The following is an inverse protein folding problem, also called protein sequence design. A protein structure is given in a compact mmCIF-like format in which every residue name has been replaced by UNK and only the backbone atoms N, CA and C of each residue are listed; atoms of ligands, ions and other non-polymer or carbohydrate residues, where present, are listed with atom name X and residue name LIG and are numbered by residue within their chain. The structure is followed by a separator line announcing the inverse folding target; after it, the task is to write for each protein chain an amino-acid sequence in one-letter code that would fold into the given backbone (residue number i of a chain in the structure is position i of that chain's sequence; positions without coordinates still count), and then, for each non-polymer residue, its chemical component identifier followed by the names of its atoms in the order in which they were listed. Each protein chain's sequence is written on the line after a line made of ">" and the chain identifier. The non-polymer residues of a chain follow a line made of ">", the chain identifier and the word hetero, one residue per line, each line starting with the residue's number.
data_IF_471449158100
#
_entry.id   IF_471449158100
#
_cell.length_a   1.000
_cell.length_b   1.000
_cell.length_c   1.000
_cell.angle_alpha   90.00
_cell.angle_beta   90.00
_cell.angle_gamma   90.00
#
_symmetry.space_group_name_H-M   'P 1'
#
loop_
_entity.id
_entity.type
_entity.pdbx_description
1 polymer ?
#
# COMPACT_ATOMS: atom_id res chain seq x y z
N UNK A 1 23.56 -33.91 8.54
CA UNK A 1 22.78 -33.42 7.00
C UNK A 1 21.56 -32.41 7.33
N UNK A 2 20.65 -33.27 7.74
CA UNK A 2 19.17 -32.48 8.24
C UNK A 2 18.69 -31.52 9.52
N UNK A 3 19.88 -32.23 10.17
CA UNK A 3 20.06 -31.69 11.52
C UNK A 3 20.71 -30.03 11.18
N UNK A 4 21.88 -30.06 10.68
CA UNK A 4 22.60 -29.00 10.01
C UNK A 4 22.18 -28.14 9.36
N UNK A 5 21.33 -28.52 8.39
CA UNK A 5 20.54 -27.57 7.57
C UNK A 5 19.26 -26.96 8.26
N UNK A 6 18.87 -27.80 9.31
CA UNK A 6 17.70 -27.02 10.11
C UNK A 6 18.12 -25.80 11.11
N UNK A 7 19.34 -26.20 11.45
CA UNK A 7 19.79 -24.97 12.45
C UNK A 7 20.70 -23.98 11.78
N UNK A 8 21.10 -24.21 10.39
CA UNK A 8 21.64 -23.18 9.67
C UNK A 8 20.41 -22.26 9.13
N UNK A 9 19.08 -22.94 8.94
CA UNK A 9 17.92 -22.04 8.33
C UNK A 9 17.68 -21.37 10.05
N UNK A 10 17.81 -21.73 11.17
CA UNK A 10 17.36 -20.79 12.82
C UNK A 10 18.65 -19.75 12.52
N UNK A 11 19.69 -20.31 11.79
CA UNK A 11 20.77 -19.54 12.51
C UNK A 11 20.58 -18.31 11.43
N UNK A 12 20.21 -18.49 10.09
CA UNK A 12 20.58 -17.82 9.18
C UNK A 12 19.16 -16.72 9.10
N UNK A 13 18.15 -17.27 9.74
CA UNK A 13 17.04 -16.72 10.33
C UNK A 13 16.94 -15.13 10.81
N UNK A 14 17.99 -15.98 12.11
CA UNK A 14 18.74 -15.05 13.20
C UNK A 14 19.12 -13.20 12.28
N UNK A 15 20.34 -13.81 11.73
CA UNK A 15 20.96 -12.15 11.13
C UNK A 15 20.10 -10.96 10.42
N UNK A 16 19.25 -11.63 10.52
CA UNK A 16 18.71 -10.36 8.90
C UNK A 16 16.92 -9.96 9.61
N UNK A 17 16.79 -10.15 10.59
CA UNK A 17 15.32 -9.54 11.43
C UNK A 17 15.73 -8.41 12.17
N UNK A 18 16.56 -7.90 12.57
CA UNK A 18 17.51 -6.85 13.62
C UNK A 18 16.80 -5.33 13.18
N UNK A 19 15.90 -5.02 11.82
CA UNK A 19 15.50 -3.88 12.12
C UNK A 19 14.15 -3.20 13.19
N UNK A 20 13.63 -3.85 13.50
CA UNK A 20 12.36 -3.37 14.78
C UNK A 20 13.33 -3.43 15.84
N UNK A 21 14.12 -4.45 15.81
CA UNK A 21 15.13 -4.71 17.33
C UNK A 21 16.46 -4.01 17.45
N UNK A 22 16.97 -3.44 16.28
CA UNK A 22 17.61 -2.09 16.22
C UNK A 22 17.47 -0.82 16.83
N UNK A 23 15.99 -1.13 16.08
CA UNK A 23 15.23 0.59 16.59
C UNK A 23 14.58 0.66 17.80
N UNK A 24 14.27 -0.95 18.44
CA UNK A 24 13.20 -0.77 19.71
C UNK A 24 13.19 0.16 20.84
N UNK A 25 14.86 0.85 21.05
CA UNK A 25 15.30 1.75 22.44
C UNK A 25 14.29 3.02 21.70
N UNK A 26 14.56 3.32 20.47
CA UNK A 26 14.24 4.64 19.71
C UNK A 26 12.45 4.85 19.64
N UNK A 27 11.82 3.39 18.77
CA UNK A 27 10.40 3.24 19.36
C UNK A 27 10.71 2.97 20.62
N UNK A 28 10.74 2.58 21.70
CA UNK A 28 9.73 2.97 23.17
C UNK A 28 10.19 4.61 23.41
N UNK A 29 11.04 5.52 23.40
CA UNK A 29 11.48 6.42 24.03
C UNK A 29 10.15 7.39 23.39
N UNK A 30 9.93 6.86 21.48
CA UNK A 30 8.80 8.16 21.42
C UNK A 30 7.91 7.67 21.67
N UNK A 31 7.30 6.46 21.69
CA UNK A 31 5.88 5.29 22.25
C UNK A 31 5.40 6.56 23.72
N UNK A 32 6.41 6.10 24.64
CA UNK A 32 6.23 6.99 26.03
C UNK A 32 6.52 8.37 25.84
N UNK A 33 7.16 8.72 25.28
CA UNK A 33 6.75 10.52 24.65
C UNK A 33 5.62 11.02 24.79
N UNK A 34 5.04 10.17 23.31
CA UNK A 34 3.91 10.59 22.89
C UNK A 34 2.76 9.61 22.82
N UNK A 35 2.71 9.15 23.79
CA UNK A 35 1.53 8.20 24.50
C UNK A 35 1.23 7.12 22.99
N UNK A 36 1.85 6.50 22.45
CA UNK A 36 1.59 6.18 20.62
C UNK A 36 1.54 4.56 20.96
N UNK A 37 0.89 4.36 19.86
CA UNK A 37 0.86 2.95 19.86
C UNK A 37 1.90 2.47 18.68
N UNK A 38 3.10 1.38 18.67
CA UNK A 38 3.51 1.05 17.60
C UNK A 38 3.24 -0.51 17.40
N UNK A 39 3.18 -0.59 16.09
CA UNK A 39 2.89 -1.73 15.85
C UNK A 39 3.43 -2.75 14.51
N UNK A 40 4.63 -3.29 15.00
CA UNK A 40 5.84 -4.02 13.94
C UNK A 40 6.14 -3.19 13.42
N UNK A 41 6.85 -1.80 13.22
CA UNK A 41 7.21 -0.68 12.47
C UNK A 41 6.47 0.65 12.23
N UNK A 42 4.96 0.79 12.51
CA UNK A 42 3.89 1.55 12.09
C UNK A 42 3.55 2.05 13.75
N UNK A 43 3.66 3.31 13.65
CA UNK A 43 2.53 4.06 14.98
C UNK A 43 1.09 3.80 14.39
N UNK A 44 -0.01 3.13 15.21
CA UNK A 44 -1.29 3.31 14.92
C UNK A 44 -2.37 4.48 14.62
N UNK A 45 -1.30 5.37 15.19
CA UNK A 45 -2.13 6.96 15.17
C UNK A 45 -1.80 7.76 13.55
N UNK A 46 -1.07 6.97 12.69
CA UNK A 46 -0.84 7.05 11.67
C UNK A 46 -1.30 6.37 10.51
N UNK A 47 -1.78 5.27 11.08
CA UNK A 47 -3.04 4.64 10.42
C UNK A 47 -4.01 5.26 9.62
N UNK A 48 -4.77 5.13 8.52
CA UNK A 48 -4.09 4.14 7.53
C UNK A 48 -2.86 4.81 6.51
N UNK A 49 -2.49 5.93 6.70
CA UNK A 49 -1.64 6.22 6.12
C UNK A 49 -0.59 5.91 6.09
N UNK A 50 0.34 5.56 7.13
CA UNK A 50 1.56 4.52 7.41
C UNK A 50 1.44 3.27 6.29
N UNK A 51 0.53 2.92 5.88
CA UNK A 51 0.63 1.57 4.99
C UNK A 51 1.05 1.96 3.81
N UNK A 52 0.97 2.82 3.38
CA UNK A 52 0.85 3.28 2.05
C UNK A 52 2.59 3.38 1.63
N UNK A 53 3.51 2.93 2.55
CA UNK A 53 4.85 3.23 2.11
C UNK A 53 5.15 2.12 0.21
N UNK A 54 6.27 2.09 0.13
CA UNK A 54 7.02 1.82 -1.13
C UNK A 54 8.20 1.07 -1.18
N UNK A 55 8.64 0.23 -1.57
CA UNK A 55 10.13 -0.50 -1.17
C UNK A 55 10.91 0.04 -2.88
N UNK A 56 12.08 0.12 -2.49
CA UNK A 56 13.39 0.72 -3.70
C UNK A 56 13.95 -0.32 -4.26
N UNK A 57 13.53 0.18 -5.97
CA UNK A 57 14.01 -0.80 -6.54
C UNK A 57 14.61 -1.65 -6.95
N UNK A 58 15.64 -0.89 -6.36
CA UNK A 58 17.42 -1.98 -6.90
C UNK A 58 17.73 -2.98 -5.60
N UNK A 59 17.10 -2.78 -4.28
CA UNK A 59 17.70 -3.61 -2.92
C UNK A 59 16.21 -3.81 -2.26
N UNK A 60 15.50 -3.85 -2.28
CA UNK A 60 14.20 -4.44 -1.88
C UNK A 60 13.09 -5.24 -2.24
N UNK A 61 13.02 -5.36 -3.69
CA UNK A 61 12.04 -5.87 -4.44
C UNK A 61 12.49 -7.48 -4.07
N UNK A 62 13.33 -8.02 -3.76
CA UNK A 62 13.76 -9.73 -4.07
C UNK A 62 12.31 -10.73 -3.74
N UNK A 63 12.97 -11.85 -3.71
CA UNK A 63 11.40 -13.09 -3.33
C UNK A 63 11.98 -13.09 -1.69
N UNK A 64 11.90 -12.64 -0.97
CA UNK A 64 11.93 -12.85 0.41
C UNK A 64 10.59 -13.02 1.16
N UNK A 65 11.30 -14.11 2.18
CA UNK A 65 10.10 -14.39 2.82
C UNK A 65 10.07 -13.78 3.54
N UNK A 66 8.36 -13.37 3.86
CA UNK A 66 8.36 -11.95 4.77
C UNK A 66 8.70 -12.24 5.99
N UNK A 67 9.51 -11.47 6.51
CA UNK A 67 10.22 -11.25 8.07
C UNK A 67 9.14 -10.58 9.17
N UNK A 68 8.01 -10.78 9.07
CA UNK A 68 7.20 -9.98 10.18
C UNK A 68 5.96 -9.79 9.08
N UNK A 69 4.66 -8.70 9.55
CA UNK A 69 3.98 -8.66 8.94
C UNK A 69 3.73 -7.76 7.82
N UNK A 70 3.27 -8.13 6.11
CA UNK A 70 3.43 -7.92 5.11
C UNK A 70 3.00 -6.42 4.79
N UNK A 71 2.48 -5.78 6.20
CA UNK A 71 1.65 -4.49 6.01
C UNK A 71 2.48 -3.42 6.62
N UNK A 72 3.99 -3.87 7.70
CA UNK A 72 4.81 -3.55 7.84
C UNK A 72 5.88 -3.36 7.03
N UNK A 73 6.47 -1.93 6.93
CA UNK A 73 7.44 -1.44 6.28
C UNK A 73 9.14 -2.34 6.47
N UNK A 74 8.77 -3.11 7.84
CA UNK A 74 10.00 -4.02 8.11
C UNK A 74 9.93 -5.12 7.71
N UNK A 75 9.14 -5.27 6.79
CA UNK A 75 8.86 -6.73 5.86
C UNK A 75 9.81 -7.20 5.06
N UNK A 76 10.39 -5.63 4.16
CA UNK A 76 10.91 -5.75 3.04
C UNK A 76 12.78 -5.33 3.21
N UNK A 77 13.84 -5.62 3.34
CA UNK A 77 15.09 -4.88 2.93
C UNK A 77 15.26 -3.52 2.19
N UNK A 78 16.44 -2.93 2.00
CA UNK A 78 16.30 -2.08 1.69
C UNK A 78 15.43 -0.13 2.15
N UNK A 79 15.60 0.71 1.36
CA UNK A 79 14.87 1.81 1.40
C UNK A 79 13.64 1.94 1.39
N UNK A 80 12.73 2.36 2.17
CA UNK A 80 11.41 2.84 1.81
C UNK A 80 11.14 4.44 1.57
N UNK A 81 10.44 4.26 0.82
CA UNK A 81 9.45 5.50 0.35
C UNK A 81 8.24 5.85 0.45
N UNK A 82 7.83 7.38 1.07
CA UNK A 82 6.41 7.55 1.38
C UNK A 82 6.08 9.05 0.14
N UNK A 83 7.51 9.00 -0.04
CA UNK A 83 7.38 10.51 -1.17
C UNK A 83 6.78 10.31 -2.86
N UNK A 84 6.55 9.38 -3.10
CA UNK A 84 5.20 9.03 -4.36
C UNK A 84 3.76 9.28 -3.50
N UNK A 85 3.63 9.68 -2.08
CA UNK A 85 2.44 9.86 -1.93
C UNK A 85 2.43 11.99 -1.41
N UNK A 86 3.52 12.22 -1.63
CA UNK A 86 4.13 13.70 -1.45
C UNK A 86 4.46 14.50 -2.98
N UNK A 87 4.49 14.06 -3.89
CA UNK A 87 4.91 14.42 -5.28
C UNK A 87 4.51 15.94 -6.09
N UNK A 88 3.07 15.79 -5.03
CA UNK A 88 2.29 16.96 -5.36
C UNK A 88 2.16 17.31 -4.15
N UNK A 89 2.72 17.85 -3.63
CA UNK A 89 2.76 17.77 -2.21
C UNK A 89 4.39 18.79 -1.76
N UNK A 90 4.18 20.40 -1.97
CA UNK A 90 5.62 21.24 -1.47
C UNK A 90 6.02 21.15 0.00
N UNK A 91 5.26 20.46 0.60
CA UNK A 91 5.56 20.12 2.40
C UNK A 91 5.94 18.85 2.88
N UNK A 92 6.43 17.99 3.36
CA UNK A 92 6.53 16.74 4.07
C UNK A 92 5.43 16.91 5.49
N UNK A 93 5.00 17.66 5.25
CA UNK A 93 3.98 18.09 6.47
C UNK A 93 2.88 18.95 6.15
N UNK A 94 1.95 18.47 5.19
CA UNK A 94 1.09 19.77 4.77
C UNK A 94 -0.13 19.47 5.84
N UNK A 95 -0.07 20.30 6.78
CA UNK A 95 -1.23 20.42 7.74
C UNK A 95 -2.63 20.86 7.43
N UNK A 96 -2.54 21.19 5.90
CA UNK A 96 -3.85 21.27 5.18
C UNK A 96 -4.73 20.48 5.78
N UNK A 97 -5.99 20.60 6.08
CA UNK A 97 -7.14 19.39 5.89
C UNK A 97 -7.59 19.68 4.48
N UNK A 98 -6.48 18.71 3.44
CA UNK A 98 -7.50 18.22 3.15
C UNK A 98 -8.20 17.30 3.71
N UNK A 99 -9.61 17.19 3.09
CA UNK A 99 -10.91 16.48 3.38
C UNK A 99 -10.64 15.00 3.14
N UNK A 100 -10.05 13.93 3.30
CA UNK A 100 -9.94 12.79 3.23
C UNK A 100 -11.22 12.55 3.72
N UNK A 101 -11.99 11.35 2.77
CA UNK A 101 -12.77 10.52 3.55
C UNK A 101 -12.12 9.06 3.42
N UNK A 102 -12.19 8.48 3.91
CA UNK A 102 -11.77 6.76 4.59
C UNK A 102 -13.57 6.50 4.47
N UNK A 103 -14.14 6.75 3.76
CA UNK A 103 -15.75 5.89 3.84
C UNK A 103 -15.60 4.43 3.57
N UNK A 104 -14.54 4.21 2.97
CA UNK A 104 -14.48 3.09 1.90
C UNK A 104 -13.42 2.05 2.70
N UNK A 105 -12.39 2.10 3.74
CA UNK A 105 -11.35 1.69 4.39
C UNK A 105 -11.64 1.93 6.07
N UNK A 106 -11.58 0.84 6.43
CA UNK A 106 -11.67 0.79 7.96
C UNK A 106 -10.97 -0.06 8.80
N UNK A 107 -9.78 0.30 9.63
CA UNK A 107 -9.14 -0.67 10.27
C UNK A 107 -10.26 -1.06 11.55
N UNK A 108 -10.39 -2.72 12.05
CA UNK A 108 -10.87 -2.82 12.89
C UNK A 108 -10.14 -3.17 14.31
N UNK A 109 -9.01 -4.11 14.04
CA UNK A 109 -8.38 -4.67 14.95
C UNK A 109 -6.68 -4.88 14.05
N UNK A 110 -5.72 -4.55 15.08
CA UNK A 110 -3.99 -5.07 14.77
C UNK A 110 -3.84 -5.61 15.54
N UNK A 111 -3.79 -6.78 15.29
CA UNK A 111 -2.90 -7.87 16.49
C UNK A 111 -1.43 -8.08 15.94
N UNK A 112 -0.21 -8.50 16.67
CA UNK A 112 1.28 -7.99 16.28
C UNK A 112 1.39 -9.35 17.28
N UNK A 113 2.61 -10.43 16.54
CA UNK A 113 2.77 -11.33 17.15
C UNK A 113 4.59 -10.99 17.77
N UNK A 114 4.88 -11.31 18.76
CA UNK A 114 6.10 -11.03 19.25
C UNK A 114 6.64 -12.35 19.64
N UNK A 115 7.98 -12.46 20.03
CA UNK A 115 8.82 -13.43 20.85
C UNK A 115 8.44 -13.70 22.47
N UNK A 116 8.56 -11.98 22.74
CA UNK A 116 8.48 -12.13 24.26
C UNK A 116 7.04 -10.85 24.02
N UNK A 117 6.71 -10.25 25.49
CA UNK A 117 5.73 -9.49 25.36
C UNK A 117 6.23 -8.15 25.65
N UNK A 118 7.36 -8.09 25.15
CA UNK A 118 8.10 -6.68 24.55
C UNK A 118 7.35 -6.45 22.82
N UNK A 119 6.33 -5.60 23.22
CA UNK A 119 5.68 -5.15 21.51
C UNK A 119 7.05 -4.53 20.77
N UNK A 120 8.21 -4.01 21.53
CA UNK A 120 8.82 -3.45 20.40
C UNK A 120 10.03 -4.35 20.00
N UNK A 121 9.80 -5.69 20.36
CA UNK A 121 10.78 -6.68 20.06
C UNK A 121 11.04 -7.23 19.25
N UNK A 122 11.47 -8.32 19.40
CA UNK A 122 11.21 -9.27 17.82
C UNK A 122 9.99 -9.67 17.40
N UNK A 123 9.65 -8.98 16.43
CA UNK A 123 8.25 -9.65 15.54
C UNK A 123 8.26 -10.79 14.96
N UNK A 124 7.35 -11.37 14.81
CA UNK A 124 7.21 -12.94 14.43
C UNK A 124 5.95 -13.22 13.36
N UNK A 125 5.38 -12.13 13.06
CA UNK A 125 3.98 -12.03 12.46
C UNK A 125 2.91 -10.64 12.98
N UNK A 126 2.38 -10.28 11.54
CA UNK A 126 0.55 -10.18 12.75
C UNK A 126 -0.22 -9.65 11.63
N UNK A 127 -1.43 -9.33 12.26
CA UNK A 127 -2.88 -9.59 11.33
C UNK A 127 -3.76 -8.27 11.49
N UNK A 128 -4.12 -7.69 10.30
CA UNK A 128 -4.86 -6.47 10.38
C UNK A 128 -6.23 -6.51 9.57
N UNK A 129 -7.21 -6.51 10.71
CA UNK A 129 -8.66 -6.52 9.95
C UNK A 129 -8.87 -5.85 9.20
N UNK A 130 -9.48 -5.44 7.86
CA UNK A 130 -9.89 -4.63 7.62
C UNK A 130 -11.51 -4.58 7.06
N UNK A 131 -12.14 -3.85 7.31
CA UNK A 131 -13.56 -3.60 6.57
C UNK A 131 -13.52 -2.63 5.38
N UNK A 132 -13.81 -3.29 4.35
CA UNK A 132 -13.62 -2.68 3.18
C UNK A 132 -14.84 -2.76 1.81
N UNK A 133 -15.04 -1.85 1.29
CA UNK A 133 -16.42 -1.98 0.27
C UNK A 133 -16.08 -2.83 -0.93
N UNK A 134 -15.31 -2.74 -1.96
CA UNK A 134 -14.78 -3.87 -3.42
C UNK A 134 -13.96 -3.72 -3.50
N UNK A 135 -12.67 -4.96 -3.55
CA UNK A 135 -11.64 -5.33 -4.15
C UNK A 135 -11.88 -5.30 -5.60
N UNK A 136 -10.93 -4.48 -6.30
CA UNK A 136 -11.23 -4.39 -7.43
C UNK A 136 -10.22 -5.60 -8.20
N UNK A 137 -10.52 -6.36 -9.34
CA UNK A 137 -9.01 -7.27 -9.79
C UNK A 137 -8.60 -6.36 -10.46
N UNK A 138 -7.24 -6.14 -9.61
CA UNK A 138 -5.93 -5.53 -10.72
C UNK A 138 -5.26 -6.26 -11.79
N UNK A 139 -5.29 -7.63 -12.06
CA UNK A 139 -5.06 -8.30 -12.43
C UNK A 139 -4.76 -8.18 -14.13
N UNK A 140 -4.26 -6.60 -14.25
CA UNK A 140 -3.73 -6.14 -15.41
C UNK A 140 -2.64 -6.85 -16.69
N UNK A 141 -3.24 -6.44 -18.19
CA UNK A 141 -2.12 -7.10 -19.01
C UNK A 141 -1.30 -6.17 -19.06
N UNK A 142 -0.10 -6.72 -19.04
CA UNK A 142 1.47 -6.02 -19.20
C UNK A 142 1.61 -5.45 -20.54
N UNK A 143 1.42 -3.72 -20.76
CA UNK A 143 1.76 -3.12 -21.74
C UNK A 143 3.66 -2.75 -21.75
N UNK A 144 4.28 -2.94 -20.68
CA UNK A 144 5.25 -3.26 -20.24
C UNK A 144 6.20 -1.82 -20.34
N UNK A 145 7.65 -2.28 -19.78
CA UNK A 145 9.03 -1.52 -20.08
C UNK A 145 10.13 -0.62 -19.30
N UNK A 146 9.47 -0.69 -17.98
CA UNK A 146 10.07 0.19 -17.01
C UNK A 146 10.57 -1.12 -15.54
N UNK A 147 11.86 -0.86 -15.21
CA UNK A 147 12.07 -1.60 -14.23
C UNK A 147 11.84 -1.29 -13.19
N UNK A 148 10.72 -0.76 -12.00
CA UNK A 148 10.33 -0.62 -10.97
C UNK A 148 9.30 0.13 -10.90
N UNK A 149 8.72 0.26 -12.33
CA UNK A 149 7.31 1.07 -12.16
C UNK A 149 6.58 0.63 -13.60
N UNK A 150 5.53 -0.46 -12.95
CA UNK A 150 4.70 -0.85 -13.73
C UNK A 150 3.41 -0.03 -14.16
N UNK A 151 3.23 0.76 -15.30
CA UNK A 151 1.88 1.04 -15.94
C UNK A 151 0.81 -0.48 -16.33
N UNK A 152 -0.26 -0.74 -15.72
CA UNK A 152 -0.80 -1.79 -15.94
C UNK A 152 -2.02 -0.87 -16.73
N UNK A 153 -2.92 -1.85 -17.37
CA UNK A 153 -4.46 -1.64 -18.03
C UNK A 153 -5.05 -2.54 -17.62
N UNK A 154 -6.30 -1.94 -16.06
CA UNK A 154 -7.44 -2.78 -16.26
C UNK A 154 -8.64 -2.49 -16.69
N UNK A 155 -9.40 -3.45 -16.95
CA UNK A 155 -10.70 -3.73 -17.51
C UNK A 155 -11.60 -2.82 -16.41
N UNK A 156 -12.57 -2.08 -16.33
CA UNK A 156 -13.34 -1.92 -15.29
C UNK A 156 -14.84 -1.71 -15.86
N UNK A 157 -15.58 -2.80 -16.21
CA UNK A 157 -17.12 -2.74 -16.92
C UNK A 157 -16.37 -2.87 -18.20
N UNK A 158 -17.26 -1.86 -19.28
CA UNK A 158 -16.65 -1.94 -20.64
C UNK A 158 -15.79 -0.96 -20.72
N UNK A 159 -14.89 -0.67 -19.67
CA UNK A 159 -13.84 0.64 -20.05
C UNK A 159 -12.54 -0.20 -19.33
N UNK A 160 -11.25 0.49 -19.51
CA UNK A 160 -9.92 0.33 -19.44
C UNK A 160 -9.11 1.55 -18.66
N UNK A 161 -8.65 1.50 -17.62
CA UNK A 161 -7.91 2.65 -17.51
C UNK A 161 -6.39 1.66 -16.80
N UNK A 162 -5.45 3.13 -17.19
CA UNK A 162 -3.99 2.70 -16.79
C UNK A 162 -3.73 3.43 -15.25
N UNK A 163 -3.02 2.23 -14.45
CA UNK A 163 -2.94 2.13 -13.04
C UNK A 163 -1.58 2.11 -13.13
N UNK A 164 -0.97 3.29 -12.50
CA UNK A 164 0.34 3.25 -11.73
C UNK A 164 0.71 2.16 -10.35
N UNK A 165 1.25 0.85 -10.77
CA UNK A 165 2.08 -0.08 -9.89
C UNK A 165 3.27 -0.09 -9.25
N UNK A 166 3.52 -0.19 -8.10
CA UNK A 166 4.50 -0.52 -7.70
C UNK A 166 4.66 -1.52 -6.26
N UNK A 167 5.40 -2.31 -7.07
CA UNK A 167 5.51 -3.42 -6.42
C UNK A 167 6.79 -3.73 -5.15
N UNK A 168 6.00 -3.98 -4.05
CA UNK A 168 7.18 -4.54 -3.21
C UNK A 168 7.80 -5.81 -3.20
N UNK A 169 6.85 -6.71 -3.79
CA UNK A 169 6.98 -8.12 -4.12
C UNK A 169 7.20 -8.05 -5.53
N UNK A 170 8.28 -8.83 -6.19
CA UNK A 170 8.16 -9.20 -7.68
C UNK A 170 7.81 -10.60 -8.00
N UNK A 171 7.31 -11.40 -6.47
CA UNK A 171 7.01 -12.70 -7.65
C UNK A 171 5.70 -12.71 -8.05
N UNK A 172 5.59 -13.30 -9.67
CA UNK A 172 4.72 -13.95 -9.95
C UNK A 172 3.36 -14.07 -9.05
N UNK A 173 2.38 -13.45 -9.21
CA UNK A 173 1.03 -13.72 -8.29
C UNK A 173 0.08 -13.70 -9.69
N UNK A 174 -0.43 -14.64 -9.73
CA UNK A 174 -1.93 -15.09 -10.74
C UNK A 174 -2.80 -14.61 -10.63
N UNK A 175 -2.94 -13.96 -9.31
CA UNK A 175 -4.25 -13.09 -8.93
C UNK A 175 -3.35 -12.08 -8.13
N UNK A 176 -4.17 -10.50 -8.33
CA UNK A 176 -3.89 -9.43 -7.63
C UNK A 176 -5.26 -8.36 -7.35
N UNK A 177 -5.35 -7.84 -6.18
CA UNK A 177 -6.60 -7.05 -6.35
C UNK A 177 -6.04 -5.65 -5.41
N UNK A 178 -6.53 -4.37 -5.82
CA UNK A 178 -6.46 -3.28 -5.38
C UNK A 178 -7.69 -3.11 -4.71
N UNK A 179 -6.88 -2.62 -3.08
CA UNK A 179 -7.74 -2.05 -1.75
C UNK A 179 -7.55 -0.55 -1.88
N UNK A 180 -8.53 0.22 -2.26
CA UNK A 180 -8.82 1.71 -2.19
C UNK A 180 -8.35 1.88 -0.60
N UNK A 181 -7.55 3.02 0.07
CA UNK A 181 -7.70 3.26 1.25
C UNK A 181 -8.19 4.68 1.17
N UNK A 182 -7.66 5.55 0.12
CA UNK A 182 -7.41 6.86 0.16
C UNK A 182 -8.43 7.59 -0.63
N UNK A 183 -8.98 8.48 -1.53
CA UNK A 183 -9.51 9.59 -2.23
C UNK A 183 -8.76 11.16 -1.87
N UNK A 184 -8.24 11.60 -2.88
CA UNK A 184 -7.33 12.96 -2.52
C UNK A 184 -8.18 13.79 -3.43
N UNK A 185 -8.98 15.05 -3.17
CA UNK A 185 -8.84 16.38 -3.96
C UNK A 185 -7.24 17.29 -3.28
N UNK A 186 -6.88 17.44 -4.89
CA UNK A 186 -5.94 18.37 -4.87
C UNK A 186 -6.65 19.54 -5.32
N UNK A 187 -6.90 20.85 -4.41
CA UNK A 187 -6.99 22.08 -4.85
C UNK A 187 -5.53 22.90 -5.67
N UNK A 188 -5.57 23.11 -6.60
CA UNK A 188 -4.21 24.02 -6.76
C UNK A 188 -4.10 25.15 -6.76
N UNK A 189 -3.82 25.78 -6.17
CA UNK A 189 -3.32 27.55 -6.07
C UNK A 189 -2.50 27.97 -6.56
N UNK A 190 -2.83 28.72 -8.10
CA UNK A 190 -1.84 28.93 -9.41
C UNK A 190 -0.28 29.35 -8.87
N UNK A 191 0.28 28.97 -8.33
CA UNK A 191 1.60 29.24 -8.44
C UNK A 191 2.94 28.11 -8.99
N UNK A 192 3.20 28.73 -9.90
CA UNK A 192 3.86 28.20 -10.81
C UNK A 192 4.58 26.94 -10.09
N UNK A 193 5.48 25.76 -10.75
CA UNK A 193 6.11 24.61 -10.21
C UNK A 193 7.30 24.98 -10.97
N UNK A 194 8.08 25.35 -9.93
CA UNK A 194 9.75 25.66 -10.43
C UNK A 194 9.98 23.91 -10.23
N UNK A 195 10.44 23.22 -11.38
CA UNK A 195 11.30 21.65 -11.50
C UNK A 195 12.45 22.31 -11.03
N UNK A 196 13.18 21.69 -9.88
CA UNK A 196 14.63 21.38 -9.58
C UNK A 196 15.22 20.41 -10.24
N UNK A 197 15.98 21.04 -11.50
CA UNK A 197 16.59 20.47 -12.58
C UNK A 197 18.28 20.07 -12.03
N UNK A 198 18.72 18.72 -11.61
CA UNK A 198 20.56 18.49 -11.99
C UNK A 198 20.64 19.04 -13.20
N UNK A 199 21.73 20.48 -13.58
CA UNK A 199 22.27 20.68 -14.61
C UNK A 199 22.79 19.51 -15.45
N UNK A 200 22.12 18.80 -16.09
CA UNK A 200 23.35 17.76 -17.29
C UNK A 200 22.63 18.44 -18.47
N UNK A 201 23.22 18.88 -19.06
CA UNK A 201 23.77 19.19 -20.97
C UNK A 201 22.53 19.50 -21.15
N UNK A 202 22.32 20.87 -21.35
CA UNK A 202 21.67 21.30 -22.60
C UNK A 202 20.58 21.12 -23.45
N UNK A 203 19.19 20.69 -23.00
CA UNK A 203 18.28 20.76 -23.43
C UNK A 203 17.26 21.21 -22.45
N UNK A 204 16.55 22.16 -22.61
CA UNK A 204 15.56 22.59 -21.80
C UNK A 204 13.99 21.39 -22.34
N UNK A 205 13.76 20.55 -21.50
CA UNK A 205 12.60 19.41 -21.07
C UNK A 205 11.20 20.71 -21.69
N UNK A 206 10.62 19.99 -22.95
CA UNK A 206 9.34 20.53 -23.16
C UNK A 206 8.23 20.83 -21.78
N UNK A 207 7.93 22.25 -21.71
CA UNK A 207 7.05 22.12 -20.73
C UNK A 207 5.86 21.02 -20.54
N UNK A 208 5.65 19.89 -19.63
CA UNK A 208 4.83 19.45 -19.04
C UNK A 208 3.61 20.37 -19.03
N UNK A 209 2.44 20.09 -20.43
CA UNK A 209 1.50 20.57 -19.63
C UNK A 209 0.38 19.98 -18.98
N UNK A 210 0.62 20.30 -17.77
CA UNK A 210 -0.08 20.14 -16.73
C UNK A 210 -1.13 21.00 -16.84
N UNK A 211 -2.27 20.77 -16.80
CA UNK A 211 -3.52 21.59 -16.68
C UNK A 211 -4.11 22.27 -15.44
N UNK A 212 -3.66 23.37 -15.49
CA UNK A 212 -4.42 23.86 -13.82
C UNK A 212 -5.26 23.21 -13.55
N UNK A 213 -5.39 22.56 -13.01
CA UNK A 213 -6.74 21.54 -12.00
C UNK A 213 -6.64 20.66 -11.07
N UNK A 214 -8.21 20.70 -10.77
CA UNK A 214 -8.47 19.99 -9.50
C UNK A 214 -7.97 18.34 -9.75
N UNK A 215 -6.35 17.99 -9.38
CA UNK A 215 -5.90 16.54 -9.15
C UNK A 215 -6.69 15.25 -8.26
N UNK A 216 -7.79 15.04 -8.18
CA UNK A 216 -8.02 13.84 -7.92
C UNK A 216 -7.58 12.89 -8.16
N UNK A 217 -6.95 12.09 -6.81
CA UNK A 217 -6.20 10.59 -7.11
C UNK A 217 -7.08 10.18 -6.44
N UNK A 218 -6.46 8.72 -6.21
CA UNK A 218 -7.10 7.45 -5.59
C UNK A 218 -5.79 6.65 -5.25
N UNK A 219 -5.41 6.13 -4.19
CA UNK A 219 -4.49 5.88 -3.31
C UNK A 219 -4.64 4.52 -2.46
N UNK A 220 -4.13 3.03 -2.51
CA UNK A 220 -4.88 2.07 -2.11
C UNK A 220 -2.97 1.30 -2.02
N UNK A 221 -3.54 -0.19 -1.77
CA UNK A 221 -2.82 -1.19 -1.31
C UNK A 221 -3.15 -2.03 -2.49
N UNK A 222 -1.76 -2.68 -3.09
CA UNK A 222 -1.93 -4.20 -4.29
C UNK A 222 -1.86 -5.02 -3.34
N UNK A 223 -3.24 -6.03 -3.09
CA UNK A 223 -2.78 -7.58 -2.38
C UNK A 223 -2.91 -8.24 -3.07
N UNK A 224 -2.08 -9.67 -2.87
CA UNK A 224 -2.28 -11.04 -2.86
C UNK A 224 -3.35 -11.82 -1.81
N UNK A 225 -4.07 -12.47 -2.80
CA UNK A 225 -4.37 -13.92 -1.99
C UNK A 225 -3.76 -14.56 -1.35
N UNK A 226 -3.73 -15.23 -0.08
CA UNK A 226 -3.07 -16.17 0.57
C UNK A 226 -4.23 -17.65 0.81
N UNK A 227 -3.17 -18.61 -0.32
CA UNK A 227 -3.48 -20.25 -0.66
C UNK A 227 -4.09 -20.92 0.35
N UNK A 228 -5.28 -21.18 0.65
CA UNK A 228 -5.72 -21.93 1.79
C UNK A 228 -6.54 -21.21 2.81
N UNK A 229 -6.17 -19.59 2.86
CA UNK A 229 -6.79 -18.97 3.39
C UNK A 229 -7.99 -17.51 3.05
N UNK A 230 -9.22 -18.06 3.13
CA UNK A 230 -10.52 -17.38 3.15
C UNK A 230 -10.52 -16.00 3.68
N UNK A 231 -10.44 -15.19 2.70
CA UNK A 231 -10.54 -13.60 3.16
C UNK A 231 -9.06 -13.41 4.09
N UNK A 232 -7.97 -14.16 3.68
CA UNK A 232 -6.78 -13.47 3.85
C UNK A 232 -5.90 -12.82 3.06
N UNK A 233 -5.25 -11.92 3.02
CA UNK A 233 -3.95 -11.31 1.62
C UNK A 233 -2.96 -11.09 2.23
N UNK A 234 -1.77 -10.80 1.07
CA UNK A 234 -0.38 -10.40 1.70
C UNK A 234 -0.78 -8.97 1.14
N UNK A 235 0.00 -7.95 1.74
CA UNK A 235 0.47 -6.78 0.71
C UNK A 235 1.84 -7.38 -0.15
N UNK A 236 1.73 -6.88 -1.17
CA UNK A 236 2.65 -6.79 -2.50
C UNK A 236 3.01 -5.91 -2.89
N UNK A 237 2.33 -4.71 -2.91
CA UNK A 237 2.76 -3.02 -3.05
C UNK A 237 1.62 -2.24 -2.87
N UNK A 238 1.53 -0.89 -3.70
CA UNK A 238 0.50 0.20 -3.69
C UNK A 238 0.53 0.96 -5.21
N UNK A 239 -0.96 1.01 -5.13
CA UNK A 239 -0.96 1.67 -6.75
C UNK A 239 -1.64 3.30 -6.58
N UNK A 240 -1.33 4.05 -7.34
CA UNK A 240 -1.82 5.24 -7.77
C UNK A 240 -3.23 5.68 -8.85
N UNK A 241 -3.97 5.80 -8.93
CA UNK A 241 -5.06 6.60 -10.17
C UNK A 241 -5.09 7.79 -9.91
N UNK A 242 -5.21 8.58 -11.05
CA UNK A 242 -5.50 8.08 -12.38
C UNK A 242 -4.04 7.61 -13.11
N UNK A 243 -3.41 6.84 -13.95
CA UNK A 243 -2.44 6.45 -14.38
C UNK A 243 -2.39 7.55 -15.50
N UNK A 244 -1.11 7.46 -16.81
CA UNK A 244 -1.36 8.08 -17.85
C UNK A 244 -2.55 8.98 -18.31
N UNK A 245 -3.65 8.20 -18.50
CA UNK A 245 -4.65 8.42 -19.11
C UNK A 245 -6.29 8.40 -18.24
N UNK A 246 -6.94 9.02 -18.72
CA UNK A 246 -8.20 8.33 -17.61
C UNK A 246 -8.51 10.17 -16.57
N UNK A 247 -9.28 10.09 -15.88
CA UNK A 247 -9.97 10.99 -14.54
C UNK A 247 -10.24 10.02 -13.63
N UNK A 248 -10.18 10.73 -12.03
CA UNK A 248 -10.80 9.57 -11.16
C UNK A 248 -11.84 9.47 -11.73
N UNK A 249 -12.78 10.32 -11.70
CA UNK A 249 -14.25 10.76 -11.60
C UNK A 249 -14.72 9.52 -13.19
N UNK A 250 -13.75 9.39 -13.89
CA UNK A 250 -14.43 8.50 -14.58
C UNK A 250 -14.26 7.16 -14.54
N UNK A 251 -13.35 6.90 -13.66
CA UNK A 251 -12.66 5.42 -13.08
C UNK A 251 -14.04 5.08 -11.97
N UNK A 252 -14.09 5.89 -10.90
CA UNK A 252 -15.37 5.93 -9.93
C UNK A 252 -16.61 6.20 -10.70
N UNK A 253 -17.18 6.45 -11.82
CA UNK A 253 -18.27 6.38 -12.39
C UNK A 253 -18.38 4.74 -13.09
N UNK A 254 -17.38 4.21 -13.60
CA UNK A 254 -17.34 2.68 -14.49
C UNK A 254 -17.29 1.65 -12.94
N UNK A 255 -16.58 2.26 -12.20
CA UNK A 255 -16.52 1.07 -11.12
C UNK A 255 -17.87 1.21 -10.36
N UNK A 256 -18.67 2.50 -10.19
CA UNK A 256 -19.84 2.14 -9.33
C UNK A 256 -21.05 1.69 -10.43
N UNK A 257 -21.01 1.92 -11.80
CA UNK A 257 -21.69 0.67 -12.82
C UNK A 257 -21.52 -0.52 -12.83
N UNK A 258 -20.57 -0.72 -12.08
CA UNK A 258 -20.11 -2.37 -12.35
C UNK A 258 -20.71 -3.07 -11.21
N UNK A 259 -21.37 -4.22 -11.57
CA UNK A 259 -22.85 -5.07 -10.91
C UNK A 259 -22.14 -5.87 -9.28
N UNK A 260 -23.09 -5.84 -8.60
CA UNK A 260 -23.37 -6.57 -7.23
C UNK A 260 -22.37 -7.70 -7.22
N UNK A 261 -21.33 -7.76 -6.26
CA UNK A 261 -20.38 -9.01 -6.41
C UNK A 261 -21.18 -10.69 -6.82
N UNK A 262 -20.34 -11.56 -7.82
CA UNK A 262 -20.69 -12.84 -7.48
C UNK A 262 -20.91 -13.40 -6.59
N UNK A 263 -20.88 -14.77 -6.76
CA UNK A 263 -20.52 -15.70 -5.48
C UNK A 263 -19.01 -16.23 -5.54
N UNK A 264 -18.37 -15.91 -6.78
CA UNK A 264 -16.94 -16.31 -6.27
C UNK A 264 -16.11 -15.02 -5.53
N UNK A 265 -16.50 -13.93 -6.48
CA UNK A 265 -15.66 -12.44 -5.57
C UNK A 265 -16.02 -12.55 -3.76
N UNK A 266 -17.52 -13.31 -3.69
CA UNK A 266 -17.85 -12.94 -2.37
C UNK A 266 -17.14 -13.84 -1.62
N UNK A 267 -16.61 -15.27 -2.35
CA UNK A 267 -15.80 -16.02 -1.74
C UNK A 267 -13.97 -15.62 -1.01
N UNK A 268 -14.01 -14.37 -1.82
CA UNK A 268 -12.67 -13.32 -1.60
C UNK A 268 -12.54 -12.92 0.17
N UNK A 269 -14.06 -12.71 0.50
CA UNK A 269 -13.99 -11.89 1.99
C UNK A 269 -14.17 -12.72 3.40
N UNK A 270 -13.92 -12.91 4.20
CA UNK A 270 -14.22 -13.29 5.43
C UNK A 270 -15.75 -13.34 5.72
N UNK A 271 -16.04 -12.25 5.76
CA UNK A 271 -17.39 -11.72 5.71
C UNK A 271 -17.93 -10.86 5.52
N UNK A 272 -19.17 -10.58 5.35
CA UNK A 272 -20.12 -9.15 5.61
C UNK A 272 -20.13 -8.57 6.25
N UNK A 273 -19.60 -7.12 6.39
CA UNK A 273 -19.86 -6.70 7.52
C UNK A 273 -21.14 -5.69 7.83
N UNK A 274 -21.68 -5.39 6.80
CA UNK A 274 -23.06 -4.17 6.74
C UNK A 274 -23.00 -3.10 5.79
N UNK A 275 -23.77 -2.20 6.36
CA UNK A 275 -23.58 -1.08 5.24
C UNK A 275 -22.09 0.15 5.66
N UNK A 276 -21.80 0.96 4.89
CA UNK A 276 -21.18 2.12 5.51
C UNK A 276 -21.51 3.31 5.35
N UNK A 277 -21.08 4.19 6.32
CA UNK A 277 -21.97 5.45 6.19
C UNK A 277 -21.92 5.74 4.82
N UNK A 278 -21.74 5.89 3.81
CA UNK A 278 -21.75 6.26 2.34
C UNK A 278 -22.67 5.28 1.81
N UNK A 279 -23.35 4.06 2.54
CA UNK A 279 -24.71 3.68 1.77
C UNK A 279 -24.29 2.35 0.81
N UNK A 280 -22.90 2.03 1.08
CA UNK A 280 -21.77 0.91 0.52
C UNK A 280 -22.23 -0.48 1.50
N UNK A 281 -22.41 -1.68 0.62
CA UNK A 281 -22.53 -2.89 1.48
C UNK A 281 -20.56 -2.71 1.81
N UNK A 282 -20.51 -3.06 3.24
CA UNK A 282 -18.80 -3.58 3.41
C UNK A 282 -18.75 -5.08 3.42
N UNK A 283 -17.24 -5.32 3.93
CA UNK A 283 -16.76 -6.63 3.47
C UNK A 283 -15.40 -7.18 4.81
N UNK A 284 -15.28 -7.46 5.21
CA UNK A 284 -14.25 -7.95 5.93
C UNK A 284 -12.82 -8.62 5.46
N UNK A 285 -11.81 -8.35 5.72
CA UNK A 285 -10.54 -9.19 4.78
C UNK A 285 -9.37 -9.62 6.08
N UNK A 286 -8.18 -9.67 6.28
CA UNK A 286 -7.56 -9.66 6.88
C UNK A 286 -6.25 -9.41 6.15
N UNK A 287 -5.54 -8.66 6.62
CA UNK A 287 -4.01 -8.68 5.89
C UNK A 287 -2.90 -9.06 7.15
N UNK A 288 -2.18 -10.06 6.85
CA UNK A 288 -1.29 -10.80 7.12
C UNK A 288 0.33 -10.13 7.22
#
# INVERSE_FOLDING_TARGET
>A
MALETMIAGEIIQGFYIDKLVALSGIAKHFANKYSSEYLAGIWKEHLPHALVWSADDEHGTGPLPLRGPSWSWASRNGSIRYDRIYSFVKTPFDDRPSSWTASDFKILDVQVQTTTSDSYGHCLGGEMRIECVKLIDGTGVSDGVYPGRSSKTIPIGDESFSINYYFDDRREHSKIFLLKIFTRIVQERSEAIYQWTPEIQGRPSPPSSHANGIHDCEEGLIIAPVVGRKGTFTRIGIYHLPGYIGTLQAFEDARSKTESLQEDELSLYEQGSGVNEAGNQSYVITLI
#
